data_IF_896785512139
#
_entry.id   IF_896785512139
#
_cell.length_a   1.000
_cell.length_b   1.000
_cell.length_c   1.000
_cell.angle_alpha   90.00
_cell.angle_beta   90.00
_cell.angle_gamma   90.00
#
_symmetry.space_group_name_H-M   'P 1'
#
loop_
_entity.id
_entity.type
_entity.pdbx_description
1 polymer ?
#
# COMPACT_ATOMS: atom_id res chain seq x y z
N UNK A 1 -3.59 -18.46 4.71
CA UNK A 1 -2.25 -18.79 5.63
C UNK A 1 -1.77 -16.69 5.67
N UNK A 2 -0.97 -16.88 6.89
CA UNK A 2 -0.69 -15.70 6.94
C UNK A 2 1.23 -15.95 6.62
N UNK A 3 1.62 -14.57 5.99
CA UNK A 3 3.07 -14.70 5.65
C UNK A 3 3.77 -15.45 7.20
N UNK A 4 3.56 -15.11 8.62
CA UNK A 4 4.01 -15.51 10.00
C UNK A 4 3.54 -17.10 10.03
N UNK A 5 2.39 -17.15 9.29
CA UNK A 5 2.49 -18.89 9.44
C UNK A 5 3.49 -19.17 8.38
N UNK A 6 3.66 -18.83 7.12
CA UNK A 6 4.22 -19.37 6.24
C UNK A 6 5.78 -19.26 6.60
N UNK A 7 6.47 -18.49 7.44
CA UNK A 7 7.26 -18.28 8.00
C UNK A 7 8.20 -19.34 8.84
N UNK A 8 6.92 -19.67 9.75
CA UNK A 8 6.98 -20.59 10.61
C UNK A 8 7.08 -22.09 10.23
N UNK A 9 6.35 -22.44 9.28
CA UNK A 9 6.17 -23.30 8.24
C UNK A 9 7.78 -23.61 7.50
N UNK A 10 8.28 -22.59 6.78
CA UNK A 10 9.69 -23.34 6.78
C UNK A 10 10.93 -23.09 7.55
N UNK A 11 10.72 -22.29 9.04
CA UNK A 11 11.50 -22.66 10.59
C UNK A 11 11.63 -24.11 10.73
N UNK A 12 9.95 -25.11 10.16
CA UNK A 12 10.36 -26.50 10.93
C UNK A 12 10.63 -27.40 9.33
N UNK A 13 10.43 -26.98 8.41
CA UNK A 13 11.07 -27.95 7.46
C UNK A 13 12.42 -27.84 6.84
N UNK A 14 13.26 -28.38 7.31
CA UNK A 14 15.23 -27.90 7.05
C UNK A 14 15.50 -28.44 5.54
N UNK A 15 14.55 -29.63 5.13
CA UNK A 15 14.66 -29.99 3.79
C UNK A 15 14.51 -28.83 2.66
N UNK A 16 13.12 -28.06 3.35
CA UNK A 16 12.79 -27.13 2.07
C UNK A 16 13.69 -25.68 2.33
N UNK A 17 14.39 -26.01 2.85
CA UNK A 17 15.84 -24.74 3.29
C UNK A 17 16.83 -24.86 2.58
N UNK A 18 17.15 -26.20 2.06
CA UNK A 18 18.00 -26.41 1.57
C UNK A 18 18.42 -26.20 -0.12
N UNK A 19 17.36 -25.49 -0.86
CA UNK A 19 17.22 -25.35 -2.11
C UNK A 19 16.47 -24.44 -2.24
N UNK A 20 15.88 -24.53 -3.94
CA UNK A 20 15.03 -23.50 -4.19
C UNK A 20 13.46 -24.26 -3.52
N UNK A 21 12.34 -23.51 -3.62
CA UNK A 21 10.81 -24.13 -3.38
C UNK A 21 10.04 -23.66 -3.71
N UNK A 22 8.68 -23.99 -3.89
CA UNK A 22 7.42 -23.12 -4.98
C UNK A 22 6.11 -23.12 -3.76
N UNK A 23 5.80 -21.49 -4.21
CA UNK A 23 5.14 -21.17 -3.14
C UNK A 23 4.07 -20.66 -3.83
N UNK A 24 2.54 -21.62 -3.91
CA UNK A 24 1.68 -21.30 -4.62
C UNK A 24 0.63 -20.21 -4.08
N UNK A 25 0.35 -19.08 -4.72
CA UNK A 25 -0.41 -17.88 -3.89
C UNK A 25 -1.60 -17.83 -4.92
N UNK A 26 -2.77 -18.03 -4.09
CA UNK A 26 -4.04 -17.72 -4.24
C UNK A 26 -4.44 -16.25 -4.58
N UNK A 27 -4.80 -15.84 -6.03
CA UNK A 27 -5.28 -14.29 -5.87
C UNK A 27 -6.52 -13.56 -4.72
N UNK A 28 -6.07 -13.23 -4.36
CA UNK A 28 -7.09 -12.43 -2.94
C UNK A 28 -8.03 -12.28 -4.07
N UNK A 29 -9.40 -13.06 -3.96
CA UNK A 29 -10.68 -12.59 -4.03
C UNK A 29 -11.09 -11.89 -2.68
N UNK A 30 -10.01 -10.68 -2.12
CA UNK A 30 -11.05 -9.67 -1.11
C UNK A 30 -12.38 -9.08 -1.29
N UNK A 31 -13.13 -9.40 -0.17
CA UNK A 31 -14.23 -8.36 -0.61
C UNK A 31 -13.57 -6.77 -0.63
N UNK A 32 -14.73 -6.14 -1.24
CA UNK A 32 -14.58 -5.03 -1.39
C UNK A 32 -13.73 -4.61 -0.11
N UNK A 33 -12.71 -3.77 -0.21
CA UNK A 33 -11.93 -3.50 1.17
C UNK A 33 -13.29 -2.48 1.76
N UNK A 34 -14.25 -2.57 2.19
CA UNK A 34 -15.20 -1.66 2.87
C UNK A 34 -14.56 -0.24 3.60
N UNK A 35 -13.68 -0.31 4.06
CA UNK A 35 -12.91 0.78 4.52
C UNK A 35 -11.07 1.06 3.76
N UNK A 36 -11.31 1.92 3.38
CA UNK A 36 -9.29 2.50 2.40
C UNK A 36 -8.52 2.78 3.79
N UNK A 37 -7.57 1.48 3.66
CA UNK A 37 -6.45 1.65 4.38
C UNK A 37 -5.58 2.86 4.15
N UNK A 38 -5.03 3.27 5.64
CA UNK A 38 -4.39 5.31 5.63
C UNK A 38 -3.40 4.86 4.23
N UNK A 39 -2.44 3.98 4.19
CA UNK A 39 -1.10 3.54 3.31
C UNK A 39 -1.98 3.63 1.70
N UNK A 40 -3.31 3.50 1.36
CA UNK A 40 -4.15 3.55 0.32
C UNK A 40 -4.08 4.99 -0.13
N UNK A 41 -4.33 5.94 0.50
CA UNK A 41 -4.43 6.66 0.60
C UNK A 41 -3.25 8.26 0.37
N UNK A 42 -1.94 7.59 1.28
CA UNK A 42 -0.76 8.02 1.39
C UNK A 42 -0.56 7.58 -0.63
N UNK A 43 -0.93 6.59 -0.72
CA UNK A 43 -0.10 6.44 -2.65
C UNK A 43 -1.06 7.15 -3.16
N UNK A 44 -2.27 7.45 -2.99
CA UNK A 44 -2.94 8.62 -3.83
C UNK A 44 -2.82 9.82 -4.02
N UNK A 45 -1.70 10.02 -2.52
CA UNK A 45 -1.31 11.33 -2.66
C UNK A 45 -0.01 11.62 -3.19
N UNK A 46 1.07 10.51 -3.25
CA UNK A 46 1.85 10.24 -4.29
C UNK A 46 1.93 10.61 -5.79
N UNK A 47 0.78 9.51 -5.92
CA UNK A 47 0.62 9.47 -7.69
C UNK A 47 0.09 11.30 -7.90
N UNK A 48 -0.67 11.82 -6.98
CA UNK A 48 -1.05 13.07 -7.22
C UNK A 48 0.10 13.76 -8.13
N UNK A 49 1.08 14.06 -7.58
CA UNK A 49 1.98 14.79 -8.29
C UNK A 49 2.88 14.29 -9.62
N UNK A 50 2.13 13.17 -10.08
CA UNK A 50 2.15 13.24 -11.69
C UNK A 50 0.95 12.92 -12.56
N UNK A 51 -0.26 12.89 -11.87
CA UNK A 51 -1.20 12.80 -12.42
C UNK A 51 -2.58 13.66 -11.94
N UNK A 52 -3.90 13.59 -12.25
CA UNK A 52 -4.86 14.39 -11.54
C UNK A 52 -5.65 13.31 -10.77
N UNK A 53 -5.80 13.52 -9.46
CA UNK A 53 -6.42 12.95 -8.30
C UNK A 53 -7.26 12.03 -8.71
N UNK A 54 -8.42 12.14 -9.52
CA UNK A 54 -9.52 11.00 -10.12
C UNK A 54 -8.67 9.97 -10.48
N UNK A 55 -7.40 9.95 -11.46
CA UNK A 55 -6.46 9.16 -11.85
C UNK A 55 -6.25 8.31 -10.53
N UNK A 56 -5.52 8.89 -9.81
CA UNK A 56 -4.67 8.05 -9.00
C UNK A 56 -5.88 8.08 -8.31
N UNK A 57 -6.59 7.81 -7.96
CA UNK A 57 -7.47 7.17 -6.98
C UNK A 57 -7.90 5.98 -7.84
N UNK A 58 -8.07 5.97 -9.03
CA UNK A 58 -8.99 4.62 -9.85
C UNK A 58 -7.64 3.92 -10.19
N UNK A 59 -6.71 4.12 -10.19
CA UNK A 59 -5.23 3.47 -9.79
C UNK A 59 -4.89 2.14 -8.39
N UNK A 60 -5.38 3.51 -7.40
CA UNK A 60 -4.97 2.59 -6.85
C UNK A 60 -6.09 1.64 -6.25
N UNK A 61 -7.08 1.76 -6.38
CA UNK A 61 -8.53 1.07 -6.59
C UNK A 61 -8.48 -0.12 -7.44
N UNK A 62 -7.81 0.04 -8.22
CA UNK A 62 -7.89 -1.39 -9.54
C UNK A 62 -6.81 -2.28 -8.88
N UNK A 63 -5.57 -1.30 -7.90
CA UNK A 63 -4.51 -2.58 -7.60
C UNK A 63 -5.36 -3.11 -6.18
N UNK A 64 -6.39 -2.37 -5.08
CA UNK A 64 -6.49 -2.63 -3.71
C UNK A 64 -7.68 -3.24 -3.91
N UNK A 65 -8.68 -3.26 -4.85
CA UNK A 65 -10.07 -3.72 -4.93
C UNK A 65 -10.89 -2.55 -3.83
N UNK A 66 -10.43 -1.44 -3.46
CA UNK A 66 -11.26 -0.41 -2.92
C UNK A 66 -11.90 0.25 -3.62
N UNK A 67 -12.63 1.36 -2.81
CA UNK A 67 -13.97 2.13 -3.85
C UNK A 67 -13.12 3.29 -4.19
N UNK A 68 -12.61 3.55 -5.47
CA UNK A 68 -12.13 4.54 -6.09
C UNK A 68 -12.78 6.37 -5.31
N UNK A 69 -14.22 5.76 -5.31
CA UNK A 69 -14.61 7.08 -4.75
C UNK A 69 -14.62 7.64 -3.22
N UNK A 70 -14.13 6.59 -2.37
CA UNK A 70 -13.85 6.54 -1.40
C UNK A 70 -12.35 6.95 -0.83
N UNK A 71 -11.48 6.66 -2.22
CA UNK A 71 -10.13 7.00 -1.96
C UNK A 71 -10.22 8.58 -1.69
N UNK A 72 -10.83 8.85 -3.08
CA UNK A 72 -10.28 10.50 -3.79
C UNK A 72 -10.85 11.54 -2.70
N UNK A 73 -12.19 10.76 -2.08
CA UNK A 73 -12.58 11.91 -0.72
C UNK A 73 -11.73 12.20 0.16
N UNK A 74 -11.19 10.57 0.58
CA UNK A 74 -10.44 10.39 1.69
C UNK A 74 -9.17 11.53 1.56
N UNK A 75 -8.73 11.51 0.47
CA UNK A 75 -7.39 12.22 -0.30
C UNK A 75 -7.89 13.64 -0.32
N UNK A 76 -9.07 14.13 -0.76
CA UNK A 76 -9.20 15.27 -0.44
C UNK A 76 -9.54 16.10 0.27
N UNK A 77 -10.18 15.47 1.78
CA UNK A 77 -10.68 15.75 2.72
C UNK A 77 -9.53 16.24 3.84
N UNK A 78 -8.16 15.48 3.76
CA UNK A 78 -6.46 15.36 4.57
C UNK A 78 -6.41 16.60 3.28
N UNK A 79 -6.04 16.92 1.75
CA UNK A 79 -6.00 17.81 2.14
C UNK A 79 -5.74 19.75 2.18
N UNK A 80 -7.55 19.21 2.83
CA UNK A 80 -7.85 20.34 3.19
C UNK A 80 -7.12 20.63 4.85
N UNK A 81 -6.50 19.60 5.43
CA UNK A 81 -5.50 19.74 6.63
C UNK A 81 -4.31 19.51 5.96
N UNK A 82 -3.73 20.50 5.82
CA UNK A 82 -2.04 20.66 6.10
C UNK A 82 -1.93 21.14 7.38
N UNK A 83 -1.31 20.06 8.09
CA UNK A 83 0.74 19.79 8.25
C UNK A 83 0.84 18.95 7.67
N UNK A 84 2.33 18.66 7.37
CA UNK A 84 3.51 18.56 7.86
C UNK A 84 4.59 18.65 7.13
N UNK A 85 5.42 19.80 7.18
CA UNK A 85 7.09 19.48 6.51
C UNK A 85 7.85 18.37 7.39
N UNK A 86 7.93 17.43 6.60
CA UNK A 86 9.53 16.58 7.17
C UNK A 86 10.18 16.13 5.71
N UNK A 87 11.27 17.39 6.06
CA UNK A 87 12.25 17.73 5.15
C UNK A 87 13.35 17.88 5.62
N UNK A 88 13.94 17.66 6.42
CA UNK A 88 15.50 17.46 7.24
C UNK A 88 15.99 17.77 6.47
N UNK A 89 16.74 18.64 5.31
CA UNK A 89 17.88 19.15 4.96
C UNK A 89 18.68 20.12 5.84
N UNK A 90 19.81 19.11 6.24
CA UNK A 90 21.05 19.38 6.40
C UNK A 90 21.93 19.55 5.37
N UNK A 91 21.80 21.35 5.02
CA UNK A 91 23.45 21.53 4.16
C UNK A 91 23.59 22.88 4.84
N UNK A 92 24.46 23.02 6.42
CA UNK A 92 26.06 23.11 6.09
C UNK A 92 26.17 24.14 4.91
N UNK A 93 26.88 24.85 4.90
CA UNK A 93 27.62 26.33 4.39
C UNK A 93 27.02 26.95 4.66
N UNK A 94 27.22 28.57 4.35
CA UNK A 94 28.85 28.99 5.36
C UNK A 94 28.78 30.06 6.08
#
# INVERSE_FOLDING_TARGET
>A
GTIVELVRWLETNEEQRRGEFVVVVAGHAGETADAPRPEWVAAVRELREVMPLKRAAHLVAGITGARSQLLYRLAQSEDGREPRQTGARSRSRR
#
